data_IF_387090649264
#
_entry.id   IF_387090649264
#
_cell.length_a   1.000
_cell.length_b   1.000
_cell.length_c   1.000
_cell.angle_alpha   90.00
_cell.angle_beta   90.00
_cell.angle_gamma   90.00
#
_symmetry.space_group_name_H-M   'P 1'
#
loop_
_entity.id
_entity.type
_entity.pdbx_description
1 polymer ?
#
# COMPACT_ATOMS: atom_id res chain seq x y z
N UNK A 1 62.88 -53.42 2.21
CA UNK A 1 61.65 -52.30 3.41
C UNK A 1 61.26 -51.21 2.22
N UNK A 2 59.90 -52.13 1.92
CA UNK A 2 58.66 -51.39 1.00
C UNK A 2 57.89 -50.71 1.79
N UNK A 3 57.51 -49.77 1.72
CA UNK A 3 56.75 -48.50 2.66
C UNK A 3 55.58 -48.47 1.78
N UNK A 4 54.37 -48.88 1.94
CA UNK A 4 53.08 -49.08 1.39
C UNK A 4 51.95 -47.98 1.60
N UNK A 5 51.95 -46.71 0.85
CA UNK A 5 51.13 -45.67 1.51
C UNK A 5 49.76 -46.30 0.63
N UNK A 6 49.09 -46.02 1.58
CA UNK A 6 47.32 -46.52 1.62
C UNK A 6 46.84 -45.21 1.76
N UNK A 7 45.94 -45.08 -0.17
CA UNK A 7 45.31 -43.84 0.09
C UNK A 7 44.14 -43.65 0.23
N UNK A 8 43.71 -43.08 1.43
CA UNK A 8 42.41 -42.97 1.29
C UNK A 8 41.45 -42.12 0.68
N UNK A 9 41.14 -42.46 -0.39
CA UNK A 9 40.09 -41.97 -1.03
C UNK A 9 38.44 -41.24 -0.52
N UNK A 10 38.23 -40.65 0.32
CA UNK A 10 36.78 -39.85 0.91
C UNK A 10 35.47 -39.45 -0.24
N UNK A 11 34.92 -40.01 -0.15
CA UNK A 11 33.81 -40.42 -0.66
C UNK A 11 32.93 -39.04 -0.62
N UNK A 12 33.20 -37.52 -0.66
CA UNK A 12 31.78 -36.76 -0.59
C UNK A 12 30.34 -37.03 -1.08
N UNK A 13 29.65 -37.82 -0.83
CA UNK A 13 28.20 -37.94 -1.20
C UNK A 13 27.69 -36.69 -0.87
N UNK A 14 27.30 -35.73 -1.89
CA UNK A 14 26.74 -34.37 -2.30
C UNK A 14 25.25 -34.54 -1.71
N UNK A 15 24.87 -34.57 -0.99
CA UNK A 15 23.53 -34.84 -0.68
C UNK A 15 22.21 -33.09 -1.13
N UNK A 16 22.12 -33.45 -2.10
CA UNK A 16 20.98 -32.52 -2.77
C UNK A 16 20.01 -32.05 -2.01
N UNK A 17 19.67 -31.56 -1.32
CA UNK A 17 18.87 -31.21 -1.27
C UNK A 17 17.56 -30.65 -2.04
N UNK A 18 16.50 -30.79 -2.29
CA UNK A 18 15.18 -30.47 -3.30
C UNK A 18 14.87 -29.82 -2.12
N UNK A 19 14.76 -28.34 -2.18
CA UNK A 19 13.80 -27.48 -1.97
C UNK A 19 12.53 -27.42 -2.47
N UNK A 20 12.13 -28.42 -2.01
CA UNK A 20 10.44 -27.86 -2.50
C UNK A 20 9.97 -26.52 -2.13
N UNK A 21 9.63 -25.86 -3.05
CA UNK A 21 8.78 -25.20 -3.78
C UNK A 21 7.53 -25.35 -2.79
N UNK A 22 7.34 -24.79 -1.96
CA UNK A 22 5.54 -24.60 -1.78
C UNK A 22 4.85 -23.77 -2.02
N UNK A 23 4.30 -23.86 -3.11
CA UNK A 23 3.45 -22.79 -4.02
C UNK A 23 2.74 -21.90 -2.88
N UNK A 24 3.59 -20.69 -3.21
CA UNK A 24 2.58 -19.63 -2.72
C UNK A 24 1.42 -19.02 -2.56
N UNK A 25 0.21 -19.48 -2.01
CA UNK A 25 -1.01 -19.04 -2.35
C UNK A 25 -1.12 -17.54 -2.15
N UNK A 26 -2.23 -16.91 -2.88
CA UNK A 26 -2.53 -15.79 -2.80
C UNK A 26 -3.94 -15.48 -2.42
N UNK A 27 -4.29 -14.89 -1.38
CA UNK A 27 -5.96 -14.92 -0.95
C UNK A 27 -5.90 -13.46 -1.14
N UNK A 28 -7.32 -12.58 -1.58
CA UNK A 28 -7.63 -11.40 -1.92
C UNK A 28 -9.01 -11.49 -1.85
N UNK A 29 -9.78 -9.93 -1.22
CA UNK A 29 -11.22 -10.41 -1.47
C UNK A 29 -11.04 -9.03 -2.70
N UNK A 30 -11.59 -9.46 -4.02
CA UNK A 30 -12.01 -8.53 -5.32
C UNK A 30 -13.37 -7.92 -4.83
N UNK A 31 -13.74 -6.38 -5.20
CA UNK A 31 -14.38 -5.84 -5.19
C UNK A 31 -14.29 -4.61 -6.48
N UNK A 32 -15.29 -3.95 -7.06
CA UNK A 32 -15.48 -2.78 -7.70
C UNK A 32 -16.35 -1.47 -7.30
N UNK A 33 -15.54 -0.44 -7.78
CA UNK A 33 -16.72 0.42 -7.53
C UNK A 33 -17.59 1.15 -8.34
N UNK A 34 -19.02 1.08 -8.43
CA UNK A 34 -19.79 1.34 -9.15
C UNK A 34 -19.61 3.38 -8.65
N UNK A 35 -19.53 3.78 -9.77
CA UNK A 35 -19.71 5.39 -10.28
C UNK A 35 -20.58 5.83 -9.73
N UNK A 36 -21.77 5.27 -10.73
CA UNK A 36 -23.19 5.59 -10.59
C UNK A 36 -23.75 5.25 -9.14
N UNK A 37 -23.95 4.01 -8.75
CA UNK A 37 -24.35 3.72 -7.52
C UNK A 37 -23.44 4.21 -5.92
N UNK A 38 -22.36 4.95 -6.28
CA UNK A 38 -21.30 5.09 -5.19
C UNK A 38 -21.35 4.11 -4.18
N UNK A 39 -21.18 3.33 -4.57
CA UNK A 39 -20.87 1.68 -3.89
C UNK A 39 -20.29 0.66 -4.27
N UNK A 40 -19.59 -0.25 -3.44
CA UNK A 40 -18.61 -1.70 -3.83
C UNK A 40 -19.71 -2.37 -4.33
N UNK A 41 -19.25 -3.25 -5.36
CA UNK A 41 -20.00 -4.32 -6.04
C UNK A 41 -19.34 -5.39 -6.28
N UNK A 42 -19.74 -6.53 -6.64
CA UNK A 42 -19.45 -7.64 -7.49
C UNK A 42 -18.35 -8.18 -6.14
N UNK A 43 -18.73 -8.38 -5.03
CA UNK A 43 -17.35 -8.69 -4.14
C UNK A 43 -17.38 -9.99 -4.01
N UNK A 44 -15.87 -10.35 -4.27
CA UNK A 44 -15.70 -12.06 -4.35
C UNK A 44 -14.43 -12.51 -3.84
N UNK A 45 -14.24 -13.63 -2.97
CA UNK A 45 -12.86 -13.73 -2.54
C UNK A 45 -11.94 -14.54 -3.46
N UNK A 46 -10.77 -14.37 -3.84
CA UNK A 46 -9.85 -14.74 -4.90
C UNK A 46 -9.05 -15.73 -4.15
N UNK A 47 -8.37 -16.99 -4.17
CA UNK A 47 -7.85 -17.81 -3.70
C UNK A 47 -7.38 -18.76 -4.87
N UNK A 48 -6.24 -18.31 -5.26
CA UNK A 48 -5.16 -18.99 -6.09
C UNK A 48 -3.70 -19.14 -5.92
N UNK A 49 -3.10 -20.01 -6.63
CA UNK A 49 -1.66 -20.17 -7.03
C UNK A 49 -0.98 -19.18 -7.03
N UNK A 50 0.35 -18.48 -6.40
CA UNK A 50 0.82 -17.28 -6.74
C UNK A 50 1.30 -17.09 -8.23
N UNK A 51 1.84 -18.21 -8.45
CA UNK A 51 2.26 -18.12 -10.01
C UNK A 51 1.14 -18.18 -11.28
N UNK A 52 0.24 -17.53 -10.53
CA UNK A 52 -1.20 -17.39 -11.30
C UNK A 52 -1.81 -15.92 -11.01
N UNK A 53 -0.79 -15.07 -10.72
CA UNK A 53 -1.35 -13.67 -10.81
C UNK A 53 -1.21 -13.39 -11.93
N UNK A 54 -2.57 -12.48 -12.41
CA UNK A 54 -2.61 -11.77 -13.36
C UNK A 54 -1.75 -10.35 -13.68
N UNK A 55 -1.25 -10.23 -14.48
CA UNK A 55 -0.60 -8.85 -14.71
C UNK A 55 -0.93 -7.22 -14.06
N UNK A 56 -2.38 -7.54 -13.76
CA UNK A 56 -2.91 -6.14 -13.01
C UNK A 56 -2.99 -6.39 -11.55
N UNK A 57 -2.50 -7.81 -11.28
CA UNK A 57 -2.39 -8.11 -9.55
C UNK A 57 -0.88 -8.00 -9.02
N UNK A 58 -0.20 -7.31 -9.85
CA UNK A 58 1.17 -7.01 -9.98
C UNK A 58 1.64 -5.91 -9.82
N UNK A 59 2.05 -5.15 -9.05
CA UNK A 59 2.94 -3.59 -9.59
C UNK A 59 4.10 -4.07 -9.88
N UNK A 60 4.07 -3.48 -10.81
CA UNK A 60 5.78 -4.38 -11.37
C UNK A 60 6.91 -2.98 -11.06
N UNK A 61 6.60 -1.99 -10.71
CA UNK A 61 7.47 -0.88 -10.18
C UNK A 61 7.46 -1.16 -8.38
N UNK A 62 6.96 -1.72 -8.18
CA UNK A 62 7.42 -2.00 -6.31
C UNK A 62 7.44 -3.38 -6.07
N UNK A 63 7.03 -3.52 -7.21
CA UNK A 63 6.81 -5.45 -6.76
C UNK A 63 6.45 -5.95 -5.76
N UNK A 64 5.58 -5.46 -5.66
CA UNK A 64 4.16 -6.17 -4.28
C UNK A 64 3.12 -6.21 -5.31
N UNK A 65 2.32 -7.31 -4.60
CA UNK A 65 1.10 -8.09 -5.12
C UNK A 65 -0.01 -7.72 -4.19
N UNK A 66 -1.44 -7.70 -4.91
CA UNK A 66 -2.48 -8.05 -4.42
C UNK A 66 -2.73 -9.09 -3.25
N UNK A 67 -2.06 -9.66 -3.04
CA UNK A 67 -2.06 -10.92 -2.14
C UNK A 67 -1.39 -10.47 -0.81
N UNK A 68 -2.72 -11.13 0.22
CA UNK A 68 -2.79 -10.92 1.64
C UNK A 68 -1.32 -11.53 2.03
N UNK A 69 -0.90 -12.57 1.87
CA UNK A 69 0.20 -13.35 1.75
C UNK A 69 1.55 -12.40 1.76
N UNK A 70 1.34 -11.28 0.58
CA UNK A 70 2.73 -10.03 0.63
C UNK A 70 2.64 -9.26 1.40
N UNK A 71 1.55 -8.69 2.15
CA UNK A 71 1.53 -8.12 3.29
C UNK A 71 2.39 -8.28 4.46
N UNK A 72 2.25 -7.37 5.20
CA UNK A 72 3.17 -7.14 6.69
C UNK A 72 2.37 -6.13 7.71
N UNK A 73 1.82 -6.94 8.85
CA UNK A 73 1.33 -6.38 10.16
C UNK A 73 1.72 -5.66 10.67
N UNK A 74 1.65 -4.11 10.68
CA UNK A 74 2.25 -3.12 11.48
C UNK A 74 1.51 -2.68 12.46
N UNK A 75 2.08 -2.87 13.93
CA UNK A 75 1.41 -2.43 15.24
C UNK A 75 2.24 -1.05 15.70
N UNK A 76 1.79 0.26 15.96
CA UNK A 76 1.90 1.16 16.78
C UNK A 76 1.33 1.60 17.85
N UNK A 77 2.69 1.89 19.04
CA UNK A 77 1.25 2.21 19.75
C UNK A 77 0.10 3.56 19.69
N UNK A 78 -0.38 3.03 20.56
CA UNK A 78 -2.03 4.35 20.09
C UNK A 78 -2.42 4.34 18.55
N UNK A 79 -2.35 3.78 17.95
CA UNK A 79 -2.67 3.25 16.54
C UNK A 79 -2.91 1.93 16.16
N UNK A 80 -4.74 1.74 15.69
CA UNK A 80 -4.93 0.64 15.26
C UNK A 80 -3.91 -0.07 14.23
N UNK A 81 -3.91 -1.37 14.28
CA UNK A 81 -3.03 -2.31 13.42
C UNK A 81 -3.36 -1.85 11.80
N UNK A 82 -2.53 -2.08 10.88
CA UNK A 82 -2.44 -2.01 9.80
C UNK A 82 -1.80 -2.43 8.49
N UNK A 83 -1.75 -2.77 7.77
CA UNK A 83 -0.88 -3.68 6.70
C UNK A 83 -0.05 -2.95 5.61
N UNK A 84 0.47 -2.89 4.96
CA UNK A 84 1.64 -2.96 3.86
C UNK A 84 2.34 -3.86 3.22
N UNK A 85 2.57 -3.66 2.08
CA UNK A 85 3.42 -4.88 1.69
C UNK A 85 4.75 -4.40 2.46
N UNK A 86 5.54 -6.36 2.64
CA UNK A 86 6.48 -6.28 3.23
C UNK A 86 7.74 -5.82 2.75
N UNK A 87 7.92 -5.52 1.61
CA UNK A 87 9.44 -4.85 1.31
C UNK A 87 9.31 -3.59 2.01
N UNK A 88 7.91 -2.98 1.77
CA UNK A 88 8.27 -1.30 2.31
C UNK A 88 7.82 -1.26 4.35
N UNK A 89 7.68 -2.15 4.79
CA UNK A 89 6.59 -2.50 6.13
C UNK A 89 7.44 -1.41 7.39
N UNK A 90 8.97 -2.25 6.98
CA UNK A 90 10.10 -1.61 7.84
C UNK A 90 10.07 0.16 7.75
N UNK A 91 10.26 0.47 6.43
CA UNK A 91 10.97 2.04 6.13
C UNK A 91 9.01 2.57 6.78
N UNK A 92 7.96 2.03 6.53
CA UNK A 92 6.77 2.90 6.76
C UNK A 92 6.60 2.87 8.49
N UNK A 93 7.10 1.81 9.18
CA UNK A 93 7.19 1.75 10.66
C UNK A 93 8.27 2.92 11.05
N UNK A 94 9.53 2.79 10.56
CA UNK A 94 10.62 3.67 11.02
C UNK A 94 9.85 5.06 10.58
N UNK A 95 9.22 5.30 9.72
CA UNK A 95 9.12 6.80 9.43
C UNK A 95 7.95 7.40 10.23
N UNK A 96 6.88 6.43 10.39
CA UNK A 96 5.36 6.78 11.27
C UNK A 96 6.72 6.71 12.70
N UNK A 97 7.42 5.68 13.25
CA UNK A 97 7.75 6.49 14.62
C UNK A 97 8.66 7.05 15.07
N UNK A 98 9.04 8.10 13.97
CA UNK A 98 10.23 8.84 13.81
C UNK A 98 8.90 10.01 14.39
N UNK A 99 8.38 10.34 13.53
CA UNK A 99 7.17 11.54 13.60
C UNK A 99 6.15 11.32 14.60
N UNK A 100 6.28 10.43 15.33
CA UNK A 100 5.11 10.23 16.83
C UNK A 100 6.28 10.30 17.65
N UNK A 101 7.23 10.22 18.09
CA UNK A 101 8.57 10.56 18.70
C UNK A 101 8.58 11.74 18.76
N UNK A 102 8.11 12.68 17.44
CA UNK A 102 8.91 14.24 17.01
C UNK A 102 7.48 15.18 17.52
N UNK A 103 5.82 14.20 18.37
CA UNK A 103 5.14 14.82 18.61
C UNK A 103 3.89 15.43 17.58
N UNK A 104 4.12 14.18 16.46
CA UNK A 104 3.61 15.07 15.55
C UNK A 104 2.04 14.04 15.29
N UNK A 105 1.04 14.72 14.94
CA UNK A 105 -0.25 14.51 15.16
C UNK A 105 -1.07 13.26 14.64
N UNK A 106 -0.72 11.68 15.10
CA UNK A 106 -1.34 10.99 14.07
C UNK A 106 -2.14 9.67 15.00
N UNK A 107 -3.00 10.14 14.75
CA UNK A 107 -4.59 9.01 15.05
C UNK A 107 -4.95 8.24 14.64
N UNK A 108 -4.61 8.07 12.95
CA UNK A 108 -5.31 6.87 12.26
C UNK A 108 -4.47 6.52 10.88
N UNK A 109 -3.87 5.50 10.45
CA UNK A 109 -2.99 5.48 9.76
C UNK A 109 -4.35 3.85 8.67
N UNK A 110 -4.56 4.30 7.65
CA UNK A 110 -4.83 3.07 6.95
C UNK A 110 -4.25 2.39 5.07
N UNK A 111 -3.69 1.38 5.53
CA UNK A 111 -2.78 0.70 4.76
C UNK A 111 -3.26 -0.41 3.55
N UNK A 112 -2.96 -1.26 3.36
CA UNK A 112 -3.55 -2.60 2.35
C UNK A 112 -5.22 -2.69 3.01
N UNK A 113 -5.84 -2.54 1.75
CA UNK A 113 -7.36 -3.01 1.21
C UNK A 113 -7.58 -3.05 -0.27
N UNK A 114 -7.36 -4.07 -0.69
CA UNK A 114 -8.28 -4.42 -2.24
C UNK A 114 -9.09 -3.91 -2.53
N UNK A 115 -8.87 -3.31 -3.48
CA UNK A 115 -10.71 -2.59 -4.46
C UNK A 115 -9.98 -1.73 -5.38
N UNK A 116 -10.67 -2.33 -6.72
CA UNK A 116 -11.05 -1.57 -7.84
C UNK A 116 -11.87 -0.57 -8.01
N UNK A 117 -11.03 0.53 -7.71
CA UNK A 117 -11.69 2.35 -7.48
C UNK A 117 -11.24 3.32 -8.53
N UNK A 118 -9.99 2.74 -9.82
CA UNK A 118 -9.27 2.91 -10.42
C UNK A 118 -9.55 2.53 -12.26
N UNK A 119 -8.88 3.11 -13.09
CA UNK A 119 -8.95 2.91 -14.78
C UNK A 119 -10.20 3.35 -14.71
N UNK A 120 -10.20 2.74 -16.37
CA UNK A 120 -11.56 2.88 -16.79
C UNK A 120 -12.90 2.26 -16.78
N UNK A 121 -14.21 2.38 -16.31
CA UNK A 121 -15.52 1.84 -16.41
C UNK A 121 -15.36 0.91 -17.52
N UNK A 122 -16.29 -0.26 -16.48
CA UNK A 122 -17.09 -1.22 -17.68
C UNK A 122 -18.29 -0.78 -18.18
N UNK A 123 -19.35 -1.47 -18.93
CA UNK A 123 -20.04 -1.19 -19.21
C UNK A 123 -21.44 -1.19 -18.31
N UNK A 124 -20.95 -1.40 -16.90
CA UNK A 124 -22.02 -1.60 -16.05
C UNK A 124 -21.65 -0.08 -15.30
N UNK A 125 -20.88 0.37 -15.05
CA UNK A 125 -20.16 1.84 -14.58
C UNK A 125 -19.04 1.38 -13.37
N UNK A 126 -18.50 0.14 -13.51
CA UNK A 126 -17.65 -0.23 -11.98
C UNK A 126 -16.35 0.30 -12.85
N UNK A 127 -15.48 0.90 -11.55
CA UNK A 127 -14.18 1.23 -11.68
C UNK A 127 -13.43 -0.43 -12.54
N UNK A 128 -11.82 -0.08 -13.35
CA UNK A 128 -11.60 -1.82 -13.80
C UNK A 128 -9.92 -1.85 -13.09
N UNK A 129 -9.26 -0.87 -12.83
CA UNK A 129 -8.38 -1.02 -12.37
C UNK A 129 -7.95 -1.11 -10.36
N UNK A 130 -7.08 -1.35 -9.80
CA UNK A 130 -6.91 -1.27 -8.06
C UNK A 130 -6.20 -0.48 -7.98
N UNK A 131 -6.44 -0.15 -6.69
CA UNK A 131 -6.03 1.10 -6.20
C UNK A 131 -4.66 1.03 -5.50
N UNK A 132 -3.68 1.70 -5.32
CA UNK A 132 -2.44 1.53 -5.18
C UNK A 132 -2.49 0.95 -3.63
N UNK A 133 -3.79 1.03 -2.51
CA UNK A 133 -4.18 0.52 -1.38
C UNK A 133 -3.69 -1.29 -1.44
N UNK A 134 -4.15 -1.23 -3.13
CA UNK A 134 -4.37 -3.13 -2.92
C UNK A 134 -3.31 -3.68 -3.59
N UNK A 135 -1.99 -3.17 -3.39
CA UNK A 135 -0.49 -3.57 -3.34
C UNK A 135 0.39 -3.72 -1.97
N UNK A 136 -1.10 -2.85 -1.53
CA UNK A 136 0.14 -2.11 0.34
C UNK A 136 1.20 -1.10 -0.37
N UNK A 137 1.07 -0.64 -0.82
CA UNK A 137 2.22 0.53 -1.48
C UNK A 137 1.47 1.82 -1.62
N UNK A 138 0.77 2.20 -0.53
CA UNK A 138 -0.32 3.24 0.10
C UNK A 138 -0.68 3.23 1.07
N UNK A 139 -0.41 4.59 2.31
CA UNK A 139 -1.28 4.84 3.27
C UNK A 139 -2.35 5.69 2.89
N UNK A 140 -3.14 5.94 3.96
CA UNK A 140 -4.07 6.95 4.03
C UNK A 140 -3.44 7.51 5.98
N UNK A 141 -3.12 8.88 5.88
CA UNK A 141 -3.56 9.48 7.51
C UNK A 141 -4.14 10.38 7.98
N UNK A 142 -5.20 10.03 9.23
CA UNK A 142 -5.44 10.95 10.23
C UNK A 142 -6.84 10.94 8.59
N UNK A 143 -7.26 10.34 8.09
CA UNK A 143 -8.53 10.21 7.16
C UNK A 143 -9.59 10.93 7.87
N UNK A 144 -9.92 11.54 8.96
CA UNK A 144 -11.47 11.97 9.52
C UNK A 144 -10.90 13.31 9.49
N UNK A 145 -9.90 14.14 9.22
CA UNK A 145 -8.86 15.34 9.20
C UNK A 145 -8.42 15.18 7.63
N UNK A 146 -8.50 14.44 6.69
CA UNK A 146 -7.95 14.81 5.31
C UNK A 146 -8.07 14.07 4.36
N UNK A 147 -9.46 14.70 3.27
CA UNK A 147 -10.16 14.44 2.23
C UNK A 147 -10.00 13.89 1.32
N UNK A 148 -10.74 13.54 0.39
CA UNK A 148 -10.60 13.25 -0.79
C UNK A 148 -11.42 14.76 -1.61
N UNK A 149 -10.79 15.41 -2.02
CA UNK A 149 -12.11 16.24 -2.86
C UNK A 149 -11.55 15.97 -4.61
N UNK A 150 -13.24 16.37 -5.27
CA UNK A 150 -13.14 16.68 -6.82
C UNK A 150 -13.31 17.69 -7.03
N UNK A 151 -13.60 18.18 -8.32
CA UNK A 151 -13.51 19.66 -8.58
C UNK A 151 -12.02 20.70 -7.97
N UNK A 152 -11.23 20.11 -8.27
CA UNK A 152 -10.23 21.02 -7.30
C UNK A 152 -8.53 20.39 -7.54
N UNK A 153 -8.56 21.48 -8.69
CA UNK A 153 -7.47 21.39 -9.62
C UNK A 153 -6.38 22.56 -8.62
N UNK A 154 -6.94 23.77 -8.16
CA UNK A 154 -6.19 23.94 -7.17
C UNK A 154 -7.22 24.30 -6.04
N UNK A 155 -6.81 24.47 -4.64
CA UNK A 155 -7.66 24.42 -3.31
C UNK A 155 -8.04 25.91 -3.70
N UNK A 156 -9.80 25.75 -3.22
CA UNK A 156 -10.76 26.89 -3.01
C UNK A 156 -12.18 26.59 -2.90
N UNK A 157 -12.96 27.46 -2.83
CA UNK A 157 -14.29 27.48 -2.33
C UNK A 157 -14.91 25.63 -3.99
N UNK A 158 -14.58 26.26 -4.95
CA UNK A 158 -14.87 24.87 -5.68
C UNK A 158 -14.65 23.65 -5.61
N UNK A 159 -13.62 23.57 -4.46
CA UNK A 159 -13.36 21.86 -4.00
C UNK A 159 -14.28 21.18 -3.34
N UNK A 160 -14.97 20.05 -3.62
CA UNK A 160 -15.88 19.37 -3.43
C UNK A 160 -15.29 17.86 -2.47
N UNK A 161 -15.32 18.40 -1.13
CA UNK A 161 -15.01 17.02 -0.43
C UNK A 161 -16.04 15.90 -0.97
N UNK A 162 -15.28 14.82 -1.30
CA UNK A 162 -16.22 13.89 -1.62
C UNK A 162 -15.98 12.13 -0.40
N UNK A 163 -15.18 12.04 -0.14
CA UNK A 163 -15.03 11.25 1.00
C UNK A 163 -14.33 11.46 2.30
N UNK A 164 -14.45 10.61 3.15
CA UNK A 164 -13.96 11.40 4.51
C UNK A 164 -13.86 12.25 5.21
N UNK A 165 -13.32 13.13 6.38
CA UNK A 165 -13.41 14.30 6.61
C UNK A 165 -12.27 15.65 6.16
N UNK A 166 -12.87 16.78 6.39
CA UNK A 166 -12.58 17.85 5.61
C UNK A 166 -11.32 18.38 6.29
N UNK A 167 -10.02 18.58 5.25
CA UNK A 167 -9.07 19.21 5.56
C UNK A 167 -9.24 20.51 5.73
N UNK A 168 -8.63 21.24 7.08
CA UNK A 168 -8.37 22.37 7.58
C UNK A 168 -7.04 22.31 7.85
N UNK A 169 -5.88 22.91 7.04
CA UNK A 169 -4.54 23.24 7.48
C UNK A 169 -4.41 24.15 8.08
N UNK A 170 -3.48 24.27 9.63
CA UNK A 170 -3.75 25.76 10.58
C UNK A 170 -4.50 25.85 11.35
N UNK A 171 -5.89 25.23 11.23
CA UNK A 171 -7.07 25.54 11.93
C UNK A 171 -6.99 23.88 12.77
N UNK A 172 -7.07 22.74 12.39
CA UNK A 172 -6.99 21.32 12.71
C UNK A 172 -5.42 20.31 12.76
N UNK A 173 -5.13 20.45 14.05
CA UNK A 173 -4.06 19.81 14.40
C UNK A 173 -3.77 18.52 14.09
N UNK A 174 -4.65 18.02 13.20
CA UNK A 174 -3.98 16.63 12.47
C UNK A 174 -4.63 16.92 10.76
N UNK A 175 -5.08 17.63 10.47
CA UNK A 175 -4.88 18.34 9.23
C UNK A 175 -3.55 18.20 8.80
N UNK A 176 -3.14 17.59 7.57
CA UNK A 176 -1.53 17.92 7.03
C UNK A 176 -1.45 19.25 5.94
N UNK A 177 -0.53 19.24 5.91
CA UNK A 177 -0.01 20.64 5.57
C UNK A 177 1.53 20.13 4.21
N UNK A 178 1.37 20.94 3.42
CA UNK A 178 2.29 20.79 2.27
C UNK A 178 3.98 20.81 2.69
N UNK A 179 3.66 21.94 3.65
CA UNK A 179 5.33 22.07 4.33
C UNK A 179 5.43 21.71 5.56
N UNK A 180 4.19 20.74 6.00
CA UNK A 180 4.28 20.06 7.53
C UNK A 180 5.15 18.97 6.80
N UNK A 181 5.71 18.70 8.81
CA UNK A 181 6.82 17.96 8.94
C UNK A 181 6.55 16.20 8.22
N UNK A 182 5.28 15.65 8.55
CA UNK A 182 4.50 14.58 7.96
C UNK A 182 4.88 14.45 6.68
N UNK A 183 4.61 15.25 5.73
CA UNK A 183 4.23 15.94 4.23
C UNK A 183 5.82 15.19 3.84
N UNK A 184 6.76 15.85 4.51
CA UNK A 184 8.22 16.01 4.14
C UNK A 184 8.77 15.19 4.20
N UNK A 185 8.69 14.03 5.43
CA UNK A 185 9.51 13.23 5.75
C UNK A 185 8.67 11.81 5.00
N UNK A 186 7.49 11.46 4.83
CA UNK A 186 7.11 11.12 3.39
C UNK A 186 7.52 11.02 2.12
N UNK A 187 7.63 12.14 1.91
CA UNK A 187 8.35 12.89 0.30
C UNK A 187 9.35 12.21 0.34
N UNK A 188 10.64 12.27 1.72
CA UNK A 188 11.87 12.20 1.59
C UNK A 188 12.36 10.61 1.84
N UNK A 189 10.62 9.98 2.66
CA UNK A 189 10.97 8.38 2.48
C UNK A 189 10.30 7.64 1.10
N UNK A 190 10.45 8.68 -0.21
CA UNK A 190 10.27 8.30 -1.57
C UNK A 190 8.47 8.10 -1.82
N UNK A 191 7.56 8.72 -0.51
CA UNK A 191 6.15 8.52 -1.42
C UNK A 191 5.70 9.92 -1.72
N UNK A 192 5.05 9.82 -2.63
CA UNK A 192 4.04 10.90 -3.22
C UNK A 192 3.20 10.72 -2.33
N UNK A 193 2.87 12.51 -2.32
CA UNK A 193 1.24 13.05 -1.70
C UNK A 193 0.06 13.67 -2.55
N UNK A 194 -0.54 13.26 -2.18
CA UNK A 194 -2.37 12.79 -2.68
C UNK A 194 -2.46 14.78 -3.03
N UNK A 195 -1.81 15.19 -1.77
CA UNK A 195 -2.43 16.79 -1.64
C UNK A 195 -1.64 17.70 -3.28
N UNK A 196 -1.02 16.76 -3.62
CA UNK A 196 0.14 17.20 -4.65
C UNK A 196 -0.19 16.93 -6.08
N UNK A 197 -1.64 16.08 -5.96
CA UNK A 197 -2.19 15.68 -7.08
C UNK A 197 -2.41 16.22 -8.53
N UNK A 198 -1.70 16.26 -9.99
CA UNK A 198 -2.46 16.70 -10.78
C UNK A 198 -3.63 16.43 -11.07
N UNK A 199 -4.65 17.24 -12.08
CA UNK A 199 -5.58 17.05 -12.21
C UNK A 199 -6.78 17.71 -11.45
N UNK A 200 -7.79 17.07 -11.40
CA UNK A 200 -9.68 17.78 -10.86
C UNK A 200 -9.55 16.86 -9.30
N UNK A 201 -8.69 16.26 -8.79
CA UNK A 201 -8.55 15.53 -7.59
C UNK A 201 -7.79 16.01 -6.52
N UNK A 202 -7.86 16.28 -5.04
CA UNK A 202 -6.89 16.00 -4.46
C UNK A 202 -7.41 15.39 -3.06
N UNK A 203 -5.92 14.33 -2.01
CA UNK A 203 -6.99 13.34 -1.72
C UNK A 203 -5.56 13.36 -0.50
N UNK A 204 -5.78 14.32 0.43
CA UNK A 204 -4.72 14.95 1.43
C UNK A 204 -4.60 14.14 2.47
N UNK A 205 -5.32 12.91 2.66
CA UNK A 205 -4.62 11.71 3.68
C UNK A 205 -3.76 10.75 2.93
N UNK A 206 -3.40 10.59 1.45
CA UNK A 206 -2.95 9.52 0.56
C UNK A 206 -1.80 9.77 0.25
N UNK A 207 -0.62 8.49 1.10
CA UNK A 207 0.51 8.99 0.41
C UNK A 207 0.76 7.16 0.21
N UNK A 208 1.42 7.57 -1.16
CA UNK A 208 1.97 6.56 -2.31
C UNK A 208 3.25 6.30 -3.10
N UNK A 209 4.14 4.69 -3.22
CA UNK A 209 4.92 4.88 -3.28
C UNK A 209 5.43 5.11 -5.29
N UNK A 210 4.20 4.54 -5.89
CA UNK A 210 4.14 5.14 -7.11
C UNK A 210 3.24 5.99 -7.92
N UNK A 211 2.47 6.85 -6.88
CA UNK A 211 1.79 8.00 -7.22
C UNK A 211 0.53 7.60 -7.84
N UNK A 212 -0.28 8.39 -8.69
CA UNK A 212 -2.16 8.64 -8.62
C UNK A 212 -2.17 7.80 -10.04
#
# INVERSE_FOLDING_TARGET
>A
MLSSKLCWMILFTLVMASTESVAQTCHYQDWRWNVAQQRAVQQTVVSKDASMLLSDELDVQSGCSVCAEDQQAIKLDGLPEFSVCRKYAQLVQDTLNSLIRQGEKINSVVGYRVGRTRGDLDAQGNRSGFSNHSFGIAIDINTEHNGLYGNCVQVGPQCKLLRAGPWRPGDDPYSLQQEGLIVKTFKQAGFKWGGEIEGQQKDFMHFSLTGY
#
